data_IF_821728431407
#
_entry.id   IF_821728431407
#
_cell.length_a   1.000
_cell.length_b   1.000
_cell.length_c   1.000
_cell.angle_alpha   90.00
_cell.angle_beta   90.00
_cell.angle_gamma   90.00
#
_symmetry.space_group_name_H-M   'P 1'
#
loop_
_entity.id
_entity.type
_entity.pdbx_description
1 polymer ?
#
# COMPACT_ATOMS: atom_id res chain seq x y z
N UNK A 1 -8.59 25.89 -27.19
CA UNK A 1 -7.21 24.43 -26.42
C UNK A 1 -7.08 24.76 -25.27
N UNK A 2 -8.24 25.16 -23.94
CA UNK A 2 -8.21 25.97 -22.79
C UNK A 2 -7.70 25.14 -21.30
N UNK A 3 -6.46 24.91 -21.37
CA UNK A 3 -5.70 24.55 -19.82
C UNK A 3 -6.36 24.77 -18.49
N UNK A 4 -7.16 23.80 -18.39
CA UNK A 4 -8.36 23.80 -16.84
C UNK A 4 -6.91 24.11 -16.17
N UNK A 5 -6.89 25.26 -15.73
CA UNK A 5 -5.98 25.63 -14.46
C UNK A 5 -7.10 25.49 -13.40
N UNK A 6 -7.27 24.00 -12.69
CA UNK A 6 -7.83 24.06 -11.26
C UNK A 6 -6.62 24.68 -10.83
N UNK A 7 -7.66 25.76 -10.14
CA UNK A 7 -6.99 26.37 -8.71
C UNK A 7 -7.27 25.67 -8.12
N UNK A 8 -5.61 25.56 -7.49
CA UNK A 8 -5.41 24.75 -6.03
C UNK A 8 -5.74 25.70 -5.28
N UNK A 9 -6.79 25.74 -4.90
CA UNK A 9 -7.56 25.92 -3.13
C UNK A 9 -6.40 26.29 -2.35
N UNK A 10 -5.83 27.38 -2.33
CA UNK A 10 -4.91 27.89 -1.59
C UNK A 10 -4.54 27.40 -0.72
N UNK A 11 -3.48 26.59 0.61
CA UNK A 11 -3.41 25.98 0.89
C UNK A 11 -3.83 26.33 2.66
N UNK A 12 -5.13 25.39 3.11
CA UNK A 12 -5.45 26.05 4.22
C UNK A 12 -4.62 25.21 5.62
N UNK A 13 -4.17 25.65 6.03
CA UNK A 13 -2.88 24.83 7.28
C UNK A 13 -3.71 24.88 8.55
N UNK A 14 -4.80 25.35 8.43
CA UNK A 14 -6.10 25.28 9.34
C UNK A 14 -7.14 23.69 9.14
N UNK A 15 -6.98 23.42 7.83
CA UNK A 15 -7.42 22.30 7.32
C UNK A 15 -6.94 21.12 7.42
N UNK A 16 -5.15 21.66 7.03
CA UNK A 16 -4.19 20.32 7.49
C UNK A 16 -4.09 20.46 9.18
N UNK A 17 -4.28 21.12 9.80
CA UNK A 17 -3.94 21.22 11.08
C UNK A 17 -5.30 19.97 11.46
N UNK A 18 -6.52 20.49 11.16
CA UNK A 18 -7.76 19.59 12.01
C UNK A 18 -7.89 18.29 11.45
N UNK A 19 -7.28 18.10 10.20
CA UNK A 19 -6.86 16.72 9.61
C UNK A 19 -5.52 15.57 10.65
N UNK A 20 -4.74 16.50 11.04
CA UNK A 20 -3.41 15.71 11.52
C UNK A 20 -4.09 15.75 13.63
N UNK A 21 -5.17 16.53 13.67
CA UNK A 21 -5.78 16.12 14.94
C UNK A 21 -6.69 15.05 14.60
N UNK A 22 -7.47 15.09 13.94
CA UNK A 22 -8.59 13.69 13.98
C UNK A 22 -7.55 12.63 14.04
N UNK A 23 -6.65 12.07 12.81
CA UNK A 23 -5.84 11.20 12.66
C UNK A 23 -5.33 10.68 13.89
N UNK A 24 -4.61 12.26 15.17
CA UNK A 24 -4.13 11.90 16.13
C UNK A 24 -4.83 11.61 17.07
N UNK A 25 -6.20 12.07 17.30
CA UNK A 25 -7.86 11.13 18.29
C UNK A 25 -8.02 9.87 17.85
N UNK A 26 -8.02 9.63 16.68
CA UNK A 26 -8.44 8.06 15.83
C UNK A 26 -7.62 7.21 16.74
N UNK A 27 -6.11 7.75 16.45
CA UNK A 27 -4.81 6.56 16.62
C UNK A 27 -4.54 6.42 18.45
N UNK A 28 -5.52 7.32 19.05
CA UNK A 28 -5.11 7.13 20.63
C UNK A 28 -6.05 6.66 21.23
N UNK A 29 -6.97 6.32 20.53
CA UNK A 29 -8.40 5.92 21.40
C UNK A 29 -8.76 4.20 21.20
N UNK A 30 -8.04 3.82 20.00
CA UNK A 30 -7.89 2.69 19.77
C UNK A 30 -6.63 1.67 20.81
N UNK A 31 -7.22 0.55 21.31
CA UNK A 31 -6.39 -0.80 21.11
C UNK A 31 -6.42 -1.54 20.07
N UNK A 32 -5.03 -1.01 19.23
CA UNK A 32 -5.32 -1.05 18.27
C UNK A 32 -5.56 -2.45 17.14
N UNK A 33 -6.32 -1.69 16.09
CA UNK A 33 -6.74 -2.61 15.18
C UNK A 33 -6.85 -4.15 15.25
N UNK A 34 -7.45 -4.74 15.36
CA UNK A 34 -7.38 -6.36 15.58
C UNK A 34 -7.47 -7.03 14.05
N UNK A 35 -6.32 -8.31 13.94
CA UNK A 35 -5.99 -8.78 12.57
C UNK A 35 -6.99 -8.91 12.05
N UNK A 36 -8.59 -9.49 12.35
CA UNK A 36 -9.35 -9.98 11.86
C UNK A 36 -10.05 -8.20 11.20
N UNK A 37 -10.14 -7.50 11.42
CA UNK A 37 -10.48 -5.67 11.08
C UNK A 37 -9.14 -5.10 10.16
N UNK A 38 -8.11 -5.85 10.23
CA UNK A 38 -6.92 -5.60 9.44
C UNK A 38 -6.72 -6.26 8.03
N UNK A 39 -7.53 -7.25 8.54
CA UNK A 39 -7.68 -8.48 6.99
C UNK A 39 -8.91 -7.70 6.16
N UNK A 40 -9.92 -7.70 6.42
CA UNK A 40 -11.22 -6.61 6.21
C UNK A 40 -10.83 -5.82 5.68
N UNK A 41 -10.26 -4.43 6.03
CA UNK A 41 -9.58 -3.55 5.42
C UNK A 41 -8.50 -3.59 4.41
N UNK A 42 -7.76 -4.70 4.00
CA UNK A 42 -6.61 -4.61 3.50
C UNK A 42 -7.64 -5.92 2.02
N UNK A 43 -8.27 -6.50 2.34
CA UNK A 43 -9.09 -6.74 1.42
C UNK A 43 -10.51 -5.49 0.82
N UNK A 44 -10.86 -4.68 1.37
CA UNK A 44 -11.51 -3.26 0.65
C UNK A 44 -10.53 -2.31 -0.10
N UNK A 45 -9.43 -2.22 0.72
CA UNK A 45 -7.96 -1.91 -0.19
C UNK A 45 -7.92 -2.35 -1.60
N UNK A 46 -7.83 -3.21 -1.61
CA UNK A 46 -7.23 -4.41 -3.13
C UNK A 46 -8.51 -4.23 -3.84
N UNK A 47 -10.11 -4.32 -3.64
CA UNK A 47 -11.04 -3.97 -4.26
C UNK A 47 -11.22 -2.47 -4.49
N UNK A 48 -10.97 -1.41 -3.86
CA UNK A 48 -10.78 0.14 -4.41
C UNK A 48 -9.55 -0.03 -5.46
N UNK A 49 -8.60 -0.80 -5.14
CA UNK A 49 -7.57 -0.81 -5.60
C UNK A 49 -7.73 -0.97 -7.52
N UNK A 50 -7.96 -2.16 -7.45
CA UNK A 50 -8.35 -3.06 -8.52
C UNK A 50 -9.52 -1.64 -9.56
N UNK A 51 -10.58 -0.92 -9.25
CA UNK A 51 -11.15 0.11 -9.48
C UNK A 51 -10.71 1.17 -10.16
N UNK A 52 -9.20 1.52 -9.20
CA UNK A 52 -8.91 3.12 -9.32
C UNK A 52 -7.34 2.44 -10.01
N UNK A 53 -6.89 1.63 -10.73
CA UNK A 53 -5.63 1.33 -11.49
C UNK A 53 -5.62 1.72 -12.58
N UNK A 54 -6.61 1.70 -13.30
CA UNK A 54 -6.56 2.54 -14.89
C UNK A 54 -6.27 4.34 -14.30
N UNK A 55 -7.34 4.75 -13.81
CA UNK A 55 -7.35 5.98 -13.39
C UNK A 55 -6.14 6.45 -12.61
N UNK A 56 -5.23 5.85 -11.67
CA UNK A 56 -3.91 6.20 -11.13
C UNK A 56 -2.83 6.44 -12.19
N UNK A 57 -2.87 5.18 -13.28
CA UNK A 57 -1.72 5.33 -14.02
C UNK A 57 -2.01 6.57 -15.19
N UNK A 58 -3.39 6.52 -15.93
CA UNK A 58 -3.71 7.74 -16.38
C UNK A 58 -3.09 9.35 -15.78
N UNK A 59 -3.95 9.35 -14.89
CA UNK A 59 -3.34 10.77 -13.95
C UNK A 59 -1.70 10.49 -13.76
N UNK A 60 -1.25 9.60 -13.45
CA UNK A 60 0.26 9.76 -13.00
C UNK A 60 1.03 9.79 -14.18
N UNK A 61 0.55 9.39 -15.80
CA UNK A 61 0.77 9.68 -17.20
C UNK A 61 0.54 11.35 -17.31
N UNK A 62 -0.37 12.08 -16.72
CA UNK A 62 -0.43 12.76 -17.25
C UNK A 62 -0.07 13.61 -16.30
N UNK A 63 0.83 13.61 -14.93
CA UNK A 63 0.78 14.42 -14.23
C UNK A 63 2.33 14.25 -14.56
N UNK A 64 2.91 13.34 -15.41
CA UNK A 64 4.41 13.46 -15.97
C UNK A 64 4.88 13.86 -17.19
N UNK A 65 3.54 14.34 -18.08
CA UNK A 65 3.83 14.62 -19.35
C UNK A 65 3.77 13.05 -20.08
N UNK A 66 3.77 12.19 -20.11
CA UNK A 66 4.17 10.88 -21.02
C UNK A 66 2.71 10.59 -21.53
N UNK A 67 3.36 10.16 -22.89
CA UNK A 67 2.17 9.40 -24.15
C UNK A 67 1.47 8.23 -23.59
N UNK A 68 0.57 8.22 -23.76
CA UNK A 68 -0.02 6.79 -23.83
C UNK A 68 0.87 5.39 -24.49
N UNK A 69 1.03 6.03 -25.67
CA UNK A 69 1.90 4.64 -26.42
C UNK A 69 3.31 4.66 -26.07
N UNK A 70 4.09 5.69 -25.17
CA UNK A 70 5.30 5.40 -24.66
C UNK A 70 5.61 3.81 -23.58
N UNK A 71 6.47 3.83 -24.08
CA UNK A 71 6.83 2.72 -22.84
C UNK A 71 6.99 2.70 -21.64
N UNK A 72 6.99 3.94 -21.23
CA UNK A 72 7.32 4.81 -20.09
C UNK A 72 5.97 4.10 -19.14
N UNK A 73 5.11 4.45 -20.10
CA UNK A 73 3.83 4.36 -19.39
C UNK A 73 3.70 2.62 -18.17
N UNK A 74 4.44 1.76 -18.79
CA UNK A 74 4.69 0.48 -18.45
C UNK A 74 5.25 0.70 -17.26
N UNK A 75 5.76 1.60 -16.82
CA UNK A 75 6.74 1.72 -15.55
C UNK A 75 5.74 2.52 -14.62
N UNK A 76 4.65 2.78 -15.28
CA UNK A 76 3.65 3.70 -14.10
C UNK A 76 2.30 2.36 -14.07
N UNK A 77 2.51 1.64 -14.31
CA UNK A 77 1.86 -0.02 -14.28
C UNK A 77 2.43 -0.40 -12.96
N UNK A 78 3.57 -0.03 -13.50
CA UNK A 78 4.22 -1.73 -12.35
C UNK A 78 4.98 -0.60 -11.10
N UNK A 79 5.65 0.61 -11.05
CA UNK A 79 5.99 1.09 -10.22
C UNK A 79 4.26 1.63 -8.93
N UNK A 80 3.44 1.98 -9.57
CA UNK A 80 2.15 2.00 -9.12
C UNK A 80 1.65 0.88 -8.67
N UNK A 81 -0.11 0.55 -9.31
CA UNK A 81 -1.28 -0.30 -9.22
C UNK A 81 -0.65 -1.34 -8.69
N UNK A 82 0.46 -2.24 -9.64
CA UNK A 82 0.75 -3.50 -9.08
C UNK A 82 1.82 -3.94 -8.24
N UNK A 83 2.79 -2.78 -7.86
CA UNK A 83 3.09 -2.63 -6.79
C UNK A 83 2.70 -2.35 -5.32
N UNK A 84 1.88 -1.69 -5.66
CA UNK A 84 0.85 -1.78 -4.01
C UNK A 84 -0.27 -3.04 -4.25
N UNK A 85 -0.77 -3.38 -5.16
CA UNK A 85 -1.40 -4.87 -5.56
C UNK A 85 -0.69 -5.96 -4.81
N UNK A 86 0.73 -6.61 -5.12
CA UNK A 86 1.30 -7.30 -4.99
C UNK A 86 1.74 -6.91 -3.43
N UNK A 87 1.96 -5.59 -2.66
CA UNK A 87 2.19 -5.51 -1.30
C UNK A 87 0.81 -6.14 -0.53
N UNK A 88 -0.09 -5.28 -0.66
CA UNK A 88 -1.86 -6.04 -0.15
C UNK A 88 -2.32 -7.43 -0.11
N UNK A 89 -1.72 -8.28 -1.39
CA UNK A 89 -1.86 -9.35 -1.32
C UNK A 89 -0.74 -10.75 -0.38
N UNK A 90 0.39 -10.32 -0.11
CA UNK A 90 1.44 -10.19 0.59
C UNK A 90 1.17 -10.06 2.19
N UNK A 91 0.77 -8.96 2.36
CA UNK A 91 0.10 -8.62 3.92
C UNK A 91 -1.11 -9.30 4.38
N UNK A 92 -2.09 -9.37 2.87
CA UNK A 92 -3.12 -10.25 3.39
C UNK A 92 -2.89 -11.67 3.58
N UNK A 93 -2.54 -12.14 3.17
CA UNK A 93 -1.59 -13.64 3.11
C UNK A 93 -1.19 -13.47 4.61
N UNK A 94 -0.09 -12.63 4.92
CA UNK A 94 0.70 -12.88 6.25
C UNK A 94 -0.37 -12.88 7.59
N UNK A 95 -1.87 -11.61 7.51
CA UNK A 95 -2.45 -11.49 8.18
C UNK A 95 -3.39 -12.79 8.46
N UNK A 96 -3.61 -13.69 7.53
CA UNK A 96 -4.43 -14.76 7.48
C UNK A 96 -3.79 -15.37 8.36
N UNK A 97 -2.61 -15.93 7.83
CA UNK A 97 -1.45 -16.53 8.86
C UNK A 97 -1.07 -16.42 10.22
N UNK A 98 -0.92 -14.85 10.15
CA UNK A 98 -1.37 -14.50 11.80
C UNK A 98 -2.36 -15.30 12.67
N UNK A 99 -3.89 -14.70 12.02
CA UNK A 99 -4.99 -15.32 12.62
C UNK A 99 -5.12 -16.60 12.43
N UNK A 100 -4.54 -17.86 11.98
CA UNK A 100 -4.28 -18.76 11.83
C UNK A 100 -4.08 -19.56 12.79
N UNK A 101 -2.51 -19.07 12.68
CA UNK A 101 -0.91 -19.82 12.76
C UNK A 101 -0.28 -19.16 14.15
N UNK A 102 -1.38 -18.30 14.56
CA UNK A 102 -0.51 -17.27 15.64
C UNK A 102 1.04 -16.26 14.86
N UNK A 103 1.43 -16.71 13.72
CA UNK A 103 2.77 -16.04 13.45
C UNK A 103 2.70 -16.12 11.68
N UNK A 104 3.50 -15.32 11.14
CA UNK A 104 3.75 -14.89 9.53
C UNK A 104 3.94 -16.23 8.85
N UNK A 105 3.70 -16.56 7.61
CA UNK A 105 4.38 -17.63 6.99
C UNK A 105 6.39 -17.09 6.60
N UNK A 106 7.07 -17.42 7.08
CA UNK A 106 8.21 -17.25 6.04
C UNK A 106 8.25 -18.08 4.88
N UNK A 107 9.51 -17.76 4.37
CA UNK A 107 9.52 -18.06 2.96
C UNK A 107 10.88 -19.28 3.25
N UNK A 108 11.70 -18.89 4.51
CA UNK A 108 12.46 -19.88 4.76
C UNK A 108 12.35 -20.39 6.33
N UNK A 109 13.40 -21.05 6.70
CA UNK A 109 13.46 -21.39 8.29
C UNK A 109 14.56 -19.71 8.50
N UNK A 110 14.43 -19.47 10.05
CA UNK A 110 15.12 -18.34 10.73
C UNK A 110 16.33 -19.73 10.99
N UNK A 111 17.65 -18.94 11.25
CA UNK A 111 18.59 -19.51 11.33
C UNK A 111 19.42 -18.65 12.49
N UNK A 112 19.63 -19.59 13.45
CA UNK A 112 21.38 -18.85 14.39
C UNK A 112 22.55 -18.07 13.61
N UNK A 113 22.83 -16.96 13.83
CA UNK A 113 24.27 -16.81 13.39
C UNK A 113 24.89 -17.14 14.14
N UNK A 114 25.89 -17.23 14.41
CA UNK A 114 27.22 -16.90 15.47
C UNK A 114 26.74 -15.55 16.56
N UNK A 115 26.79 -16.22 17.92
CA UNK A 115 26.07 -15.53 18.86
C UNK A 115 24.62 -15.35 18.87
N UNK A 116 24.11 -14.47 18.93
CA UNK A 116 22.37 -14.73 19.44
C UNK A 116 21.45 -14.06 18.80
N UNK A 117 21.93 -13.40 17.45
CA UNK A 117 21.20 -13.07 16.24
C UNK A 117 20.36 -14.44 15.66
N UNK A 118 19.77 -14.07 15.11
CA UNK A 118 18.44 -14.58 14.53
C UNK A 118 18.64 -14.18 13.02
N UNK A 119 18.87 -14.56 11.71
CA UNK A 119 18.98 -14.75 10.64
C UNK A 119 17.55 -14.68 10.04
N UNK A 120 16.19 -13.90 9.83
CA UNK A 120 14.92 -14.33 9.00
C UNK A 120 14.69 -14.13 7.46
N UNK A 121 14.36 -15.06 7.23
CA UNK A 121 14.65 -14.95 5.65
C UNK A 121 13.07 -14.21 5.01
N UNK A 122 13.03 -13.18 4.57
CA UNK A 122 11.79 -12.28 4.04
C UNK A 122 11.73 -12.10 2.91
N UNK A 123 12.65 -12.38 2.21
CA UNK A 123 12.63 -12.31 0.53
C UNK A 123 13.57 -13.70 0.06
N UNK A 124 13.26 -14.33 -1.06
CA UNK A 124 11.72 -13.90 -2.03
C UNK A 124 10.84 -14.25 -1.38
N UNK A 125 9.69 -13.79 -1.43
CA UNK A 125 8.28 -14.04 -0.66
C UNK A 125 7.17 -14.76 -1.95
N UNK A 126 6.66 -15.78 -1.60
CA UNK A 126 5.79 -16.01 -2.64
C UNK A 126 4.33 -15.57 -2.46
N UNK A 127 3.69 -15.60 -3.71
CA UNK A 127 2.22 -14.93 -3.95
C UNK A 127 2.55 -13.74 -4.68
N UNK A 128 2.42 -13.86 -5.91
CA UNK A 128 2.49 -12.87 -7.05
C UNK A 128 3.60 -12.14 -7.66
N UNK A 129 4.53 -13.29 -8.11
CA UNK A 129 4.74 -13.21 -9.25
C UNK A 129 5.29 -15.14 -9.13
#
# INVERSE_FOLDING_TARGET
MTLHRQSVKGLNLSEIDQALEELTESSQSEVGLSVARRIELTEQCLRCLSQAARDWVDLACQAKQIPREDAACAEEVLAGPVSVARFLQVLLLSLKAVKDDGKPRLPGKPELKAGEQIRVPVFPTSGIY
#
